data_IF_519856698581
#
_entry.id   IF_519856698581
#
_cell.length_a   1.000
_cell.length_b   1.000
_cell.length_c   1.000
_cell.angle_alpha   90.00
_cell.angle_beta   90.00
_cell.angle_gamma   90.00
#
_symmetry.space_group_name_H-M   'P 1'
#
loop_
_entity.id
_entity.type
_entity.pdbx_description
1 polymer ?
#
# COMPACT_ATOMS: atom_id res chain seq x y z
N UNK A 1 -18.82 12.73 24.43
CA UNK A 1 -18.26 11.82 23.68
C UNK A 1 -17.02 12.30 23.17
N UNK A 2 -16.09 11.65 22.69
CA UNK A 2 -14.84 12.23 22.33
C UNK A 2 -15.36 12.01 20.51
N UNK A 3 -15.30 13.02 20.08
CA UNK A 3 -15.47 13.50 18.38
C UNK A 3 -14.52 12.14 18.03
N UNK A 4 -15.30 11.19 16.66
CA UNK A 4 -14.78 10.69 15.69
C UNK A 4 -13.64 11.40 15.24
N UNK A 5 -12.50 10.91 14.43
CA UNK A 5 -11.86 11.23 12.93
C UNK A 5 -12.22 10.97 12.17
N UNK A 6 -12.54 11.54 11.38
CA UNK A 6 -13.09 11.72 9.90
C UNK A 6 -12.04 11.39 8.49
N UNK A 7 -11.94 9.91 8.46
CA UNK A 7 -11.27 9.29 7.65
C UNK A 7 -11.27 8.96 6.17
N UNK A 8 -10.95 9.58 5.29
CA UNK A 8 -11.13 9.76 3.47
C UNK A 8 -10.31 8.59 3.02
N UNK A 9 -11.06 7.16 2.93
CA UNK A 9 -10.15 6.25 2.15
C UNK A 9 -10.69 5.97 1.09
N UNK A 10 -9.41 5.93 0.04
CA UNK A 10 -9.37 5.48 -1.36
C UNK A 10 -8.65 4.76 -1.86
N UNK A 11 -9.54 3.72 -3.13
CA UNK A 11 -9.34 2.23 -2.87
C UNK A 11 -9.62 2.18 -4.77
N UNK A 12 -8.71 1.48 -5.06
CA UNK A 12 -9.53 0.53 -6.30
C UNK A 12 -10.43 -0.45 -6.45
N UNK A 13 -10.46 -1.43 -5.67
CA UNK A 13 -10.93 -2.66 -5.07
C UNK A 13 -12.22 -2.13 -4.01
N UNK A 14 -13.52 -2.93 -4.17
CA UNK A 14 -14.55 -2.92 -3.45
C UNK A 14 -14.00 -3.55 -2.11
N UNK A 15 -13.50 -4.59 -2.62
CA UNK A 15 -13.34 -5.61 -1.34
C UNK A 15 -12.13 -4.96 -0.12
N UNK A 16 -10.94 -4.55 -0.53
CA UNK A 16 -10.48 -3.92 0.52
C UNK A 16 -11.16 -2.54 0.58
N UNK A 17 -11.55 -1.92 0.37
CA UNK A 17 -12.84 -1.08 1.41
C UNK A 17 -13.45 -1.48 1.91
N UNK A 18 -14.76 -2.95 1.80
CA UNK A 18 -15.34 -3.62 2.55
C UNK A 18 -14.37 -4.00 4.55
N UNK A 19 -13.00 -4.19 3.31
CA UNK A 19 -12.43 -4.85 4.83
C UNK A 19 -11.46 -3.73 5.61
N UNK A 20 -11.41 -2.71 5.11
CA UNK A 20 -10.97 -1.32 5.78
C UNK A 20 -12.15 -0.96 6.75
N UNK A 21 -13.20 -0.72 6.36
CA UNK A 21 -14.41 -0.63 6.95
C UNK A 21 -14.68 -1.63 8.31
N UNK A 22 -14.47 -2.77 7.83
CA UNK A 22 -14.67 -3.59 8.82
C UNK A 22 -14.09 -3.72 9.96
N UNK A 23 -12.73 -3.17 9.38
CA UNK A 23 -11.42 -3.54 10.53
C UNK A 23 -11.24 -2.25 11.05
N UNK A 24 -11.92 -0.97 10.66
CA UNK A 24 -11.67 0.52 11.22
C UNK A 24 -12.34 1.50 11.81
N UNK A 25 -13.82 1.35 10.98
CA UNK A 25 -15.10 2.13 10.97
C UNK A 25 -15.76 1.66 12.73
N UNK A 26 -16.12 2.48 13.30
CA UNK A 26 -16.62 2.15 14.53
C UNK A 26 -16.46 3.84 15.76
N UNK A 27 -16.32 3.32 16.75
CA UNK A 27 -15.68 4.67 17.98
C UNK A 27 -15.13 5.75 18.14
N UNK A 28 -13.84 5.55 16.83
CA UNK A 28 -12.59 6.41 16.77
C UNK A 28 -13.07 6.54 15.60
N UNK A 29 -13.67 6.06 14.67
CA UNK A 29 -13.29 6.28 13.24
C UNK A 29 -14.68 6.46 12.35
N UNK A 30 -14.90 7.94 12.06
CA UNK A 30 -16.15 8.17 10.50
C UNK A 30 -15.51 8.22 9.22
N UNK A 31 -15.86 7.08 8.38
CA UNK A 31 -15.41 6.77 7.62
C UNK A 31 -15.84 7.13 5.80
N UNK A 32 -15.58 7.82 5.26
CA UNK A 32 -16.51 8.24 3.77
C UNK A 32 -14.91 7.39 3.11
N UNK A 33 -15.49 6.27 2.38
CA UNK A 33 -14.63 5.36 1.42
C UNK A 33 -15.28 5.55 0.05
N UNK A 34 -14.34 5.74 -0.63
CA UNK A 34 -14.52 5.65 -2.12
C UNK A 34 -13.86 4.66 -3.08
N UNK A 35 -14.13 4.00 -3.81
CA UNK A 35 -13.90 2.64 -4.82
C UNK A 35 -13.74 3.80 -6.00
N UNK A 36 -12.22 4.31 -6.74
CA UNK A 36 -11.43 5.04 -7.06
C UNK A 36 -10.38 4.19 -8.47
N UNK A 37 -11.34 3.95 -9.75
CA UNK A 37 -10.30 3.38 -10.53
C UNK A 37 -9.57 4.33 -11.94
N UNK A 38 -9.86 5.39 -11.72
CA UNK A 38 -9.43 6.10 -12.55
C UNK A 38 -8.79 8.01 -11.81
N UNK A 39 -7.16 7.53 -11.14
CA UNK A 39 -7.21 9.25 -10.05
C UNK A 39 -7.27 10.43 -10.59
N UNK A 40 -7.19 10.25 -12.12
CA UNK A 40 -7.10 11.57 -12.98
C UNK A 40 -8.34 12.24 -13.33
N UNK A 41 -9.60 11.41 -13.10
CA UNK A 41 -10.85 11.79 -12.61
C UNK A 41 -11.67 11.65 -11.60
N UNK A 42 -10.97 11.62 -10.36
CA UNK A 42 -11.56 10.94 -9.19
C UNK A 42 -11.82 12.33 -8.21
N UNK A 43 -11.20 13.45 -8.31
CA UNK A 43 -11.42 14.74 -7.49
C UNK A 43 -12.93 15.02 -8.13
N UNK A 44 -13.88 15.08 -8.60
CA UNK A 44 -15.54 15.36 -8.48
C UNK A 44 -16.07 14.97 -7.58
N UNK A 45 -15.36 13.40 -7.90
CA UNK A 45 -16.08 12.08 -7.12
C UNK A 45 -16.24 12.27 -5.79
N UNK A 46 -14.88 12.79 -5.05
CA UNK A 46 -14.36 13.13 -4.13
C UNK A 46 -14.91 13.83 -3.05
N UNK A 47 -14.99 15.12 -4.08
CA UNK A 47 -15.74 16.35 -3.79
C UNK A 47 -17.07 16.08 -3.36
N UNK A 48 -17.91 15.18 -3.89
CA UNK A 48 -19.03 15.15 -4.16
C UNK A 48 -19.50 13.43 -2.31
N UNK A 49 -18.58 12.74 -2.74
CA UNK A 49 -18.46 12.05 -0.94
C UNK A 49 -18.06 12.75 -0.05
N UNK A 50 -17.30 13.84 -0.02
CA UNK A 50 -17.24 14.29 1.39
C UNK A 50 -18.14 15.84 1.72
N UNK A 51 -18.84 16.32 0.78
CA UNK A 51 -19.49 16.91 0.68
C UNK A 51 -18.66 18.79 1.43
N UNK A 52 -19.34 19.14 2.23
CA UNK A 52 -18.68 19.99 2.89
C UNK A 52 -17.94 20.15 3.96
N UNK A 53 -17.87 18.67 4.20
CA UNK A 53 -16.87 18.30 5.08
C UNK A 53 -15.47 18.23 4.73
N UNK A 54 -14.13 18.10 5.66
CA UNK A 54 -12.65 18.18 5.39
C UNK A 54 -12.34 17.18 6.22
N UNK A 55 -11.62 16.22 5.40
CA UNK A 55 -11.00 14.98 6.35
C UNK A 55 -10.19 15.42 7.57
N UNK A 56 -9.72 14.21 8.25
CA UNK A 56 -8.45 14.76 9.63
C UNK A 56 -7.86 14.04 9.04
N UNK A 57 -7.84 13.09 7.97
CA UNK A 57 -6.55 12.45 7.25
C UNK A 57 -7.12 11.62 5.73
N UNK A 58 -6.28 11.57 4.55
CA UNK A 58 -6.58 11.03 3.94
C UNK A 58 -5.58 9.94 3.83
N UNK A 59 -6.69 8.58 3.56
CA UNK A 59 -5.85 7.40 3.50
C UNK A 59 -5.85 6.71 1.94
N UNK A 60 -4.70 6.68 1.33
CA UNK A 60 -5.00 6.24 0.11
C UNK A 60 -4.49 4.96 -0.49
N UNK A 61 -4.81 4.38 -1.17
CA UNK A 61 -4.14 2.90 -2.03
C UNK A 61 -2.55 3.58 -2.48
N UNK A 62 -1.80 2.73 -2.65
CA UNK A 62 -0.82 3.46 -3.76
C UNK A 62 -0.30 3.41 -5.11
N UNK A 63 -1.02 2.06 -5.65
CA UNK A 63 -0.97 1.40 -6.82
C UNK A 63 -2.52 2.10 -7.52
N UNK A 64 -2.26 2.93 -8.33
CA UNK A 64 -3.30 3.35 -9.41
C UNK A 64 -2.90 3.11 -10.75
N UNK A 65 -3.55 3.25 -11.46
CA UNK A 65 -3.48 3.26 -13.38
C UNK A 65 -2.70 4.77 -13.31
N UNK A 66 -1.48 4.91 -13.67
CA UNK A 66 -0.35 6.45 -13.90
C UNK A 66 -1.26 6.66 -15.27
N UNK A 67 -1.47 5.83 -16.28
CA UNK A 67 -2.06 6.36 -17.89
C UNK A 67 -3.32 6.30 -18.13
N UNK A 68 -4.23 6.96 -19.16
CA UNK A 68 -5.56 7.04 -19.36
C UNK A 68 -5.68 5.65 -20.13
N UNK A 69 -4.99 5.12 -20.29
CA UNK A 69 -5.11 3.55 -21.21
C UNK A 69 -4.18 2.82 -20.53
N UNK A 70 -4.33 2.16 -19.40
CA UNK A 70 -3.52 0.92 -18.16
C UNK A 70 -3.43 0.25 -19.22
N UNK A 71 -2.52 -0.56 -19.20
CA UNK A 71 -2.29 -2.08 -19.55
C UNK A 71 -3.52 -3.00 -19.09
N UNK A 72 -4.31 -3.87 -19.83
CA UNK A 72 -5.38 -4.40 -20.12
C UNK A 72 -5.16 -5.74 -19.00
N UNK A 73 -4.24 -5.71 -18.35
CA UNK A 73 -4.15 -6.89 -17.62
C UNK A 73 -3.45 -8.13 -18.18
N UNK A 74 -3.62 -9.86 -17.45
CA UNK A 74 -3.05 -10.72 -18.01
C UNK A 74 -3.98 -11.33 -19.38
N UNK A 75 -3.07 -11.93 -20.45
CA UNK A 75 -3.42 -12.08 -21.45
C UNK A 75 -2.22 -13.09 -21.89
N UNK A 76 -2.64 -14.19 -22.83
CA UNK A 76 -2.09 -15.02 -23.39
C UNK A 76 -0.47 -14.33 -24.04
N UNK A 77 0.02 -13.59 -24.18
CA UNK A 77 0.99 -12.44 -24.46
C UNK A 77 1.68 -12.50 -23.20
N UNK A 78 1.24 -12.00 -22.09
CA UNK A 78 1.49 -11.70 -21.24
C UNK A 78 1.87 -12.98 -19.95
N UNK A 79 1.30 -13.78 -19.80
CA UNK A 79 2.04 -14.72 -19.01
C UNK A 79 3.00 -15.82 -19.08
N UNK A 80 3.59 -15.49 -20.70
CA UNK A 80 5.18 -16.20 -20.22
C UNK A 80 5.62 -15.24 -19.29
N UNK A 81 5.97 -14.26 -19.76
CA UNK A 81 6.78 -13.15 -18.80
C UNK A 81 6.40 -13.60 -17.09
N UNK A 82 4.99 -13.31 -17.02
CA UNK A 82 4.19 -13.80 -15.56
C UNK A 82 4.74 -14.96 -14.63
N UNK A 83 4.48 -16.23 -15.58
CA UNK A 83 4.93 -17.26 -15.17
C UNK A 83 6.98 -17.93 -15.20
N UNK A 84 7.40 -16.93 -15.66
CA UNK A 84 9.09 -16.72 -15.82
C UNK A 84 9.19 -16.27 -14.08
N UNK A 85 8.86 -14.95 -14.27
CA UNK A 85 9.05 -14.95 -12.65
C UNK A 85 8.70 -15.43 -11.60
N UNK A 86 7.04 -15.90 -11.43
CA UNK A 86 7.21 -17.73 -10.61
C UNK A 86 8.14 -18.30 -10.44
N UNK A 87 8.35 -18.80 -11.61
CA UNK A 87 9.49 -20.12 -11.53
C UNK A 87 10.69 -19.82 -10.63
N UNK A 88 11.00 -18.27 -11.12
CA UNK A 88 12.54 -17.98 -10.36
C UNK A 88 12.38 -18.24 -9.11
N UNK A 89 11.21 -17.06 -8.43
CA UNK A 89 10.70 -17.39 -6.79
C UNK A 89 10.13 -18.82 -6.49
N UNK A 90 10.16 -19.78 -7.32
CA UNK A 90 9.77 -21.56 -6.52
C UNK A 90 11.08 -21.66 -6.96
N UNK A 91 12.50 -21.42 -7.44
CA UNK A 91 13.63 -22.44 -7.94
C UNK A 91 14.29 -21.62 -6.53
N UNK A 92 14.39 -20.04 -6.48
CA UNK A 92 14.74 -19.58 -4.94
C UNK A 92 14.29 -20.32 -4.29
N UNK A 93 12.94 -20.71 -3.42
CA UNK A 93 12.46 -21.75 -2.85
C UNK A 93 12.66 -22.68 -2.54
N UNK A 94 12.83 -23.16 -3.70
CA UNK A 94 13.37 -25.05 -3.39
C UNK A 94 14.64 -25.05 -3.28
N UNK A 95 15.82 -24.23 -3.68
CA UNK A 95 17.39 -24.04 -3.38
C UNK A 95 17.34 -23.35 -1.61
N UNK A 96 16.31 -22.43 -1.18
CA UNK A 96 16.50 -22.41 -0.01
C UNK A 96 15.81 -23.57 1.19
N UNK A 97 14.54 -24.05 0.73
CA UNK A 97 14.45 -25.71 1.24
C UNK A 97 15.31 -26.38 1.62
N UNK A 98 16.17 -26.89 0.67
CA UNK A 98 17.11 -27.83 0.12
C UNK A 98 18.55 -27.55 1.10
N UNK A 99 18.59 -26.39 1.57
CA UNK A 99 19.84 -25.87 2.89
C UNK A 99 19.33 -26.26 3.76
N UNK A 100 18.03 -26.50 4.20
CA UNK A 100 17.51 -26.64 5.81
C UNK A 100 17.11 -28.38 5.99
N UNK A 101 17.20 -28.69 4.62
CA UNK A 101 17.59 -30.64 4.36
C UNK A 101 19.09 -30.97 5.17
N UNK A 102 19.70 -30.54 5.04
CA UNK A 102 20.92 -31.01 4.88
C UNK A 102 21.74 -29.89 6.13
N UNK A 103 21.27 -30.89 7.52
CA UNK A 103 21.98 -30.27 8.52
C UNK A 103 23.41 -30.10 8.81
N UNK A 104 24.26 -30.83 7.98
CA UNK A 104 25.78 -30.89 8.11
C UNK A 104 26.02 -29.51 7.26
N UNK A 105 25.55 -28.98 6.40
CA UNK A 105 25.53 -27.76 6.07
C UNK A 105 24.89 -26.33 6.75
N UNK A 106 24.13 -26.80 7.22
CA UNK A 106 23.52 -25.32 8.20
C UNK A 106 24.21 -24.78 8.83
N UNK A 107 25.10 -25.85 9.60
CA UNK A 107 25.74 -25.95 11.17
C UNK A 107 27.22 -24.77 10.24
N UNK A 108 27.44 -24.78 8.94
CA UNK A 108 28.90 -23.61 8.41
C UNK A 108 28.18 -22.44 7.93
N UNK A 109 26.85 -22.54 7.20
CA UNK A 109 26.41 -21.34 6.94
C UNK A 109 25.86 -20.52 7.07
N UNK A 110 25.24 -20.08 7.64
CA UNK A 110 24.24 -18.98 8.34
C UNK A 110 24.14 -17.79 7.32
N UNK A 111 25.38 -17.36 7.05
CA UNK A 111 25.17 -16.00 5.40
C UNK A 111 24.99 -16.75 4.14
N UNK A 112 25.28 -17.85 4.19
CA UNK A 112 24.49 -18.42 2.43
C UNK A 112 23.15 -18.29 3.35
N UNK A 113 22.43 -18.69 4.06
CA UNK A 113 21.24 -18.62 4.51
C UNK A 113 20.40 -18.02 4.37
N UNK A 114 21.30 -16.79 4.67
CA UNK A 114 20.35 -14.88 4.74
C UNK A 114 20.69 -14.63 3.08
N UNK A 115 21.80 -15.18 2.37
CA UNK A 115 21.92 -14.96 1.04
C UNK A 115 20.62 -15.39 0.63
N UNK A 116 20.29 -17.07 0.40
CA UNK A 116 19.51 -17.18 -0.42
C UNK A 116 17.83 -17.45 -0.12
N UNK A 117 18.34 -16.64 1.49
CA UNK A 117 16.31 -15.91 1.83
C UNK A 117 16.42 -14.69 1.01
N UNK A 118 17.49 -13.48 0.92
CA UNK A 118 17.61 -12.45 0.00
C UNK A 118 17.09 -12.57 -1.51
N UNK A 119 17.69 -13.58 -2.10
CA UNK A 119 17.33 -14.27 -3.23
C UNK A 119 16.15 -14.61 -3.59
N UNK A 120 15.63 -15.54 -2.47
CA UNK A 120 13.70 -15.68 -2.38
C UNK A 120 13.68 -13.89 -2.79
N UNK A 121 13.27 -13.33 -1.68
CA UNK A 121 12.50 -11.90 -1.14
C UNK A 121 13.08 -10.76 -2.54
N UNK A 122 13.93 -10.91 -3.34
CA UNK A 122 14.44 -10.33 -3.96
C UNK A 122 13.61 -10.62 -5.66
N UNK A 123 13.80 -12.43 -5.52
CA UNK A 123 12.61 -12.89 -6.99
C UNK A 123 11.27 -12.41 -6.67
N UNK A 124 10.61 -12.87 -5.79
CA UNK A 124 9.39 -12.55 -5.13
C UNK A 124 8.81 -11.28 -5.39
N UNK A 125 9.95 -10.21 -4.96
CA UNK A 125 9.71 -9.01 -5.23
C UNK A 125 9.79 -8.39 -6.93
N UNK A 126 10.42 -9.23 -7.45
CA UNK A 126 10.37 -8.69 -8.96
C UNK A 126 9.59 -9.17 -9.86
N UNK A 127 8.64 -10.56 -9.25
CA UNK A 127 7.33 -11.58 -10.00
C UNK A 127 6.38 -10.17 -9.50
N UNK A 128 6.06 -10.10 -8.14
CA UNK A 128 5.20 -9.32 -7.57
C UNK A 128 5.13 -7.62 -9.18
N UNK A 129 6.25 -6.99 -8.96
CA UNK A 129 6.59 -5.60 -9.58
C UNK A 129 6.05 -6.15 -11.20
N UNK A 130 6.81 -6.79 -11.88
CA UNK A 130 6.15 -7.44 -13.52
C UNK A 130 4.63 -7.89 -13.09
N UNK A 131 3.95 -8.35 -12.29
CA UNK A 131 2.39 -8.39 -12.52
C UNK A 131 1.75 -7.01 -12.32
N UNK A 132 2.08 -6.09 -11.44
CA UNK A 132 1.70 -4.63 -11.27
C UNK A 132 1.64 -3.42 -12.44
N UNK A 133 3.02 -4.27 -13.26
CA UNK A 133 2.99 -3.75 -14.48
C UNK A 133 1.85 -4.29 -15.43
N UNK A 134 1.87 -5.24 -15.53
CA UNK A 134 1.03 -5.83 -16.43
C UNK A 134 -0.43 -5.77 -16.19
N UNK A 135 -0.63 -5.57 -14.81
CA UNK A 135 -2.12 -4.77 -14.47
C UNK A 135 -2.38 -3.26 -14.55
N UNK A 136 -1.12 -2.35 -14.78
CA UNK A 136 -0.89 -0.92 -15.19
C UNK A 136 -1.08 -0.52 -14.10
N UNK A 137 -0.55 -1.31 -12.55
CA UNK A 137 -0.44 -0.70 -11.12
C UNK A 137 0.70 -0.15 -11.07
N UNK A 138 0.45 1.22 -10.69
CA UNK A 138 1.63 2.24 -10.34
C UNK A 138 2.03 3.00 -9.45
N UNK A 139 3.03 2.73 -8.35
CA UNK A 139 3.03 4.18 -6.99
C UNK A 139 2.62 5.49 -7.51
N UNK A 140 3.01 5.48 -8.87
CA UNK A 140 2.73 6.97 -9.55
C UNK A 140 2.04 7.00 -9.68
N UNK A 141 0.32 6.58 -10.03
CA UNK A 141 -1.19 6.87 -9.73
C UNK A 141 -1.39 7.63 -8.74
N UNK A 142 -0.88 6.54 -7.34
CA UNK A 142 -1.26 6.66 -6.01
C UNK A 142 -0.68 8.15 -5.59
N UNK A 143 0.53 8.22 -6.04
CA UNK A 143 1.18 9.91 -5.85
C UNK A 143 0.33 10.76 -6.52
N UNK A 144 0.08 10.79 -7.72
CA UNK A 144 -0.12 11.73 -8.91
C UNK A 144 -1.94 11.92 -8.09
N UNK A 145 -2.75 11.16 -7.65
CA UNK A 145 -3.54 10.97 -6.96
C UNK A 145 -3.90 11.86 -5.35
N UNK A 146 -2.42 11.87 -5.00
CA UNK A 146 -2.29 12.44 -3.58
C UNK A 146 -2.01 14.09 -3.38
N UNK A 147 -1.08 14.24 -4.79
CA UNK A 147 -0.84 15.86 -5.10
C UNK A 147 -2.29 16.66 -5.44
N UNK A 148 -3.07 15.46 -6.17
CA UNK A 148 -4.60 16.77 -6.68
C UNK A 148 -5.10 16.68 -5.37
N UNK A 149 -5.26 15.83 -4.33
CA UNK A 149 -5.66 16.09 -3.42
C UNK A 149 -5.32 17.54 -2.48
N UNK A 150 -3.79 17.44 -2.37
CA UNK A 150 -3.37 18.32 -1.78
C UNK A 150 -3.57 19.81 -2.27
N UNK A 151 -3.33 19.99 -3.61
CA UNK A 151 -4.12 20.97 -4.27
C UNK A 151 -5.54 21.85 -3.64
N UNK A 152 -6.40 20.87 -3.69
CA UNK A 152 -7.67 21.40 -2.94
C UNK A 152 -7.91 21.07 -1.96
N UNK A 153 -6.83 20.17 -0.71
CA UNK A 153 -7.38 20.44 0.75
C UNK A 153 -5.56 20.63 1.22
N UNK A 154 -5.38 21.53 0.93
CA UNK A 154 -3.67 21.62 1.39
C UNK A 154 -3.65 21.67 3.14
N UNK A 155 -4.15 21.48 3.62
CA UNK A 155 -4.20 20.93 5.15
C UNK A 155 -4.41 19.54 5.57
N UNK A 156 -5.14 19.03 5.26
CA UNK A 156 -5.37 17.64 5.03
C UNK A 156 -3.99 16.80 4.84
N UNK A 157 -3.69 15.92 5.57
CA UNK A 157 -2.68 15.36 5.91
C UNK A 157 -2.97 13.66 4.79
N UNK A 158 -2.01 13.07 4.32
CA UNK A 158 -2.07 11.93 3.15
C UNK A 158 -1.25 11.30 3.96
N UNK A 159 -1.67 9.49 3.85
CA UNK A 159 -0.62 8.27 3.92
C UNK A 159 -1.20 7.32 2.80
N UNK A 160 -0.56 6.90 2.67
CA UNK A 160 -0.54 5.49 2.03
C UNK A 160 -0.85 4.29 2.74
N UNK A 161 -1.35 3.38 2.17
CA UNK A 161 -1.62 2.09 2.48
C UNK A 161 -1.82 1.00 1.35
N UNK A 162 -0.40 0.27 1.64
CA UNK A 162 -0.65 -0.91 0.35
C UNK A 162 0.18 -2.06 0.76
N UNK A 163 -0.20 -3.09 0.46
CA UNK A 163 0.87 -4.46 0.34
C UNK A 163 1.83 -4.53 -0.55
N UNK A 164 1.55 -3.97 -1.47
CA UNK A 164 2.15 -4.08 -2.48
C UNK A 164 3.88 -2.91 -2.96
N UNK A 165 3.62 -2.04 -1.86
CA UNK A 165 4.72 -1.40 -1.41
C UNK A 165 6.47 -1.59 -1.11
N UNK A 166 7.19 -1.40 -1.56
CA UNK A 166 8.84 -1.29 -1.52
C UNK A 166 9.49 -0.48 -1.00
N UNK A 167 10.60 -0.79 -0.57
CA UNK A 167 11.33 0.76 -0.07
C UNK A 167 11.33 1.92 -0.82
N UNK A 168 11.98 1.86 -2.51
CA UNK A 168 11.51 2.89 -3.47
C UNK A 168 10.37 3.61 -3.62
N UNK A 169 9.24 2.72 -3.33
CA UNK A 169 7.88 3.19 -3.74
C UNK A 169 7.64 4.29 -1.75
N UNK A 170 8.43 3.54 -0.71
CA UNK A 170 7.94 4.51 0.34
C UNK A 170 8.86 5.79 -0.07
N UNK A 171 10.14 6.03 -0.09
CA UNK A 171 10.57 6.66 -0.76
C UNK A 171 10.34 7.22 -1.50
N UNK A 172 9.76 7.23 -2.53
CA UNK A 172 9.05 8.47 -3.59
C UNK A 172 7.96 9.03 -3.30
N UNK A 173 6.76 8.21 -2.12
CA UNK A 173 5.43 8.66 -1.37
C UNK A 173 6.18 10.08 -0.84
N UNK A 174 7.18 9.57 0.44
CA UNK A 174 7.41 10.69 1.05
C UNK A 174 8.59 12.03 0.81
N UNK A 175 8.97 11.83 -0.52
CA UNK A 175 9.67 12.91 -1.21
C UNK A 175 8.50 13.60 -1.84
N UNK A 176 7.23 12.98 -1.98
CA UNK A 176 6.01 13.56 -2.60
C UNK A 176 5.14 14.04 -1.82
N UNK A 177 5.54 13.85 -0.53
CA UNK A 177 4.90 14.49 0.62
C UNK A 177 3.81 14.07 1.77
N UNK A 178 3.77 12.67 1.32
CA UNK A 178 3.17 11.72 2.12
C UNK A 178 3.55 11.57 3.54
N UNK A 179 3.13 11.75 4.57
CA UNK A 179 3.51 11.63 5.63
C UNK A 179 3.64 10.34 6.35
N UNK A 180 3.32 9.00 5.50
CA UNK A 180 3.70 7.77 5.57
C UNK A 180 3.04 6.92 4.93
N UNK A 181 3.94 5.15 4.26
CA UNK A 181 3.36 4.37 3.98
C UNK A 181 3.20 3.42 4.39
N UNK A 182 1.93 2.72 5.19
CA UNK A 182 1.28 1.80 5.79
C UNK A 182 1.09 0.98 5.12
N UNK A 183 2.06 -0.77 5.66
CA UNK A 183 1.73 -1.63 4.94
C UNK A 183 0.43 -2.37 5.41
N UNK A 184 -0.56 -2.70 4.97
CA UNK A 184 -1.92 -3.40 4.69
C UNK A 184 -1.34 -4.83 5.49
N UNK A 185 -2.54 -5.18 6.39
CA UNK A 185 -2.23 -6.36 7.57
C UNK A 185 -2.63 -7.31 5.97
N UNK A 186 -1.68 -8.28 7.21
CA UNK A 186 -1.76 -9.41 5.93
C UNK A 186 -2.98 -10.33 6.01
N UNK A 187 -3.35 -10.63 5.01
CA UNK A 187 -4.64 -11.59 4.85
C UNK A 187 -5.14 -12.26 6.29
N UNK A 188 -4.28 -13.06 6.00
CA UNK A 188 -4.65 -14.51 7.35
C UNK A 188 -3.92 -13.74 8.67
N UNK A 189 -3.60 -12.15 9.09
CA UNK A 189 -3.41 -12.18 10.24
C UNK A 189 -3.99 -10.47 10.22
N UNK A 190 -5.00 -10.16 9.59
CA UNK A 190 -6.17 -8.91 9.53
C UNK A 190 -6.38 -8.12 10.64
N UNK A 191 -6.79 -9.03 11.85
CA UNK A 191 -7.91 -8.73 12.77
C UNK A 191 -6.58 -8.31 13.74
N UNK A 192 -5.74 -9.24 13.83
CA UNK A 192 -4.00 -8.95 15.15
C UNK A 192 -3.37 -7.57 14.50
N UNK A 193 -3.11 -7.76 13.11
CA UNK A 193 -2.41 -6.19 12.61
C UNK A 193 -3.11 -5.18 12.34
N UNK A 194 -4.46 -5.28 12.62
CA UNK A 194 -5.32 -4.02 12.71
C UNK A 194 -5.28 -2.91 13.57
N UNK A 195 -5.05 -4.31 15.04
CA UNK A 195 -4.49 -3.10 16.33
C UNK A 195 -3.66 -2.19 16.48
N UNK A 196 -2.66 -2.37 15.84
CA UNK A 196 -1.58 -1.67 15.57
C UNK A 196 -1.72 -0.40 14.94
N UNK A 197 -2.00 -0.59 13.25
CA UNK A 197 -2.72 0.11 12.34
C UNK A 197 -3.33 1.58 12.54
N UNK A 198 -4.37 0.60 13.55
CA UNK A 198 -5.78 1.47 13.90
C UNK A 198 -5.21 2.84 15.18
N UNK A 199 -4.10 2.35 15.75
CA UNK A 199 -3.32 3.35 16.97
C UNK A 199 -2.36 4.31 16.26
N UNK A 200 -2.05 3.71 14.93
CA UNK A 200 -1.16 4.71 13.90
C UNK A 200 -1.80 5.68 13.17
N UNK A 201 -3.15 5.56 12.90
CA UNK A 201 -4.40 6.41 12.41
C UNK A 201 -5.09 7.20 13.07
N UNK A 202 -4.92 6.99 14.11
CA UNK A 202 -5.59 7.78 15.25
C UNK A 202 -4.17 9.11 15.57
N UNK A 203 -2.87 8.60 15.89
CA UNK A 203 -1.91 9.32 15.84
C UNK A 203 -2.17 10.56 14.89
N UNK A 204 -1.86 10.06 13.68
CA UNK A 204 -1.76 11.16 12.39
C UNK A 204 -3.13 11.68 12.48
N UNK A 205 -4.34 11.74 12.45
CA UNK A 205 -5.37 12.17 12.78
C UNK A 205 -5.37 13.53 13.69
N UNK A 206 -4.80 12.86 14.65
CA UNK A 206 -4.06 14.11 15.65
C UNK A 206 -2.60 14.87 15.99
N UNK A 207 -2.15 14.59 14.64
CA UNK A 207 -1.35 15.55 14.51
C UNK A 207 0.38 15.13 15.10
N UNK A 208 0.39 14.01 15.55
CA UNK A 208 1.32 13.13 16.29
C UNK A 208 2.15 12.12 15.50
N UNK A 209 1.88 11.82 14.09
CA UNK A 209 2.62 10.74 13.46
C UNK A 209 4.07 11.33 13.13
N UNK A 210 5.06 10.19 12.73
CA UNK A 210 6.15 10.63 12.25
C UNK A 210 5.88 11.39 11.07
N UNK A 211 6.57 12.48 10.76
CA UNK A 211 6.49 13.38 9.30
C UNK A 211 5.50 14.92 9.88
N UNK A 212 5.01 14.82 11.04
CA UNK A 212 4.46 16.01 10.91
C UNK A 212 5.35 17.09 11.89
N UNK A 213 5.46 17.75 10.86
CA UNK A 213 6.51 19.43 10.93
C UNK A 213 5.88 20.16 11.97
N UNK A 214 5.79 19.62 13.17
CA UNK A 214 5.18 20.98 13.92
C UNK A 214 5.56 22.05 13.91
N UNK A 215 4.40 23.25 13.89
CA UNK A 215 5.17 24.83 13.16
C UNK A 215 6.14 25.39 14.25
N UNK A 216 7.20 25.80 13.76
CA UNK A 216 8.06 26.36 14.29
C UNK A 216 7.48 27.77 15.37
N UNK A 217 7.13 27.54 16.12
CA UNK A 217 6.63 28.51 17.13
C UNK A 217 7.07 30.15 17.17
#
# INVERSE_FOLDING_TARGET
>A
MTMRHHIAFIEDDELEIATFRRLYAGDQFELTSLCITSPRSALPQIEEALGARIPDLFVLDLFFPATSDPPGGFTPDTFGGARAGLALALRAAEELEGMFLDESALAKNDKELLRAGSELVYWSQRMLRHWCDVLGQSPSGGIALMRRLREKYPAVPAVFYSRKAMVPDVKAALEAGALDVLIKPHRSLEDAEAVHVREILAAYCEGRGPGWRRPLH
#
